data_IF_460711900525
#
_entry.id   IF_460711900525
#
_cell.length_a   1.000
_cell.length_b   1.000
_cell.length_c   1.000
_cell.angle_alpha   90.00
_cell.angle_beta   90.00
_cell.angle_gamma   90.00
#
_symmetry.space_group_name_H-M   'P 1'
#
loop_
_entity.id
_entity.type
_entity.pdbx_description
1 polymer ?
#
# COMPACT_ATOMS: atom_id res chain seq x y z
N UNK A 1 -2.34 17.85 -5.48
CA UNK A 1 -1.62 16.83 -4.99
C UNK A 1 -3.35 15.47 -4.53
N UNK A 2 -3.26 14.28 -5.52
CA UNK A 2 -4.22 13.10 -5.94
C UNK A 2 -3.23 11.79 -4.96
N UNK A 3 -5.04 11.77 -3.96
CA UNK A 3 -4.51 10.35 -3.12
C UNK A 3 -5.40 9.23 -3.33
N UNK A 4 -4.82 7.90 -3.34
CA UNK A 4 -5.47 7.15 -3.45
C UNK A 4 -5.54 6.16 -2.31
N UNK A 5 -6.04 5.35 -1.89
CA UNK A 5 -6.38 4.42 -1.13
C UNK A 5 -6.21 2.99 -0.98
N UNK A 6 -4.99 2.27 -0.33
CA UNK A 6 -5.02 1.33 -0.28
C UNK A 6 -5.62 -0.01 0.67
N UNK A 7 -6.73 -0.37 0.68
CA UNK A 7 -6.94 -0.97 2.27
C UNK A 7 -6.32 -2.57 1.95
N UNK A 8 -5.99 -2.58 2.98
CA UNK A 8 -5.15 -3.86 3.69
C UNK A 8 -6.09 -4.51 4.65
N UNK A 9 -6.57 -5.45 3.91
CA UNK A 9 -7.41 -6.69 5.00
C UNK A 9 -6.77 -7.94 5.61
N UNK A 10 -7.10 -8.48 6.44
CA UNK A 10 -6.39 -9.30 7.28
C UNK A 10 -6.42 -10.92 5.91
N UNK A 11 -5.36 -11.21 5.94
CA UNK A 11 -4.87 -12.54 5.26
C UNK A 11 -4.78 -11.72 3.75
N UNK A 12 -4.38 -10.59 3.41
CA UNK A 12 -4.26 -10.37 2.19
C UNK A 12 -2.33 -10.32 1.50
N UNK A 13 -1.94 -11.12 0.27
CA UNK A 13 -0.84 -11.11 -0.29
C UNK A 13 -0.33 -10.41 -0.20
N UNK A 14 1.02 -9.87 0.52
CA UNK A 14 1.79 -9.05 0.62
C UNK A 14 2.68 -8.24 -0.04
N UNK A 15 3.00 -9.37 -1.37
CA UNK A 15 3.65 -8.81 -2.97
C UNK A 15 2.69 -8.07 -3.75
N UNK A 16 1.11 -8.83 -3.55
CA UNK A 16 0.56 -7.83 -4.12
C UNK A 16 0.12 -6.52 -4.37
N UNK A 17 -0.09 -6.40 -2.64
CA UNK A 17 -0.01 -5.11 -2.01
C UNK A 17 1.20 -4.21 -1.99
N UNK A 18 2.53 -4.70 -2.65
CA UNK A 18 3.53 -4.07 -2.68
C UNK A 18 3.77 -3.28 -4.40
N UNK A 19 3.41 -4.57 -5.12
CA UNK A 19 3.48 -3.73 -6.97
C UNK A 19 2.73 -2.32 -6.54
N UNK A 20 1.44 -2.04 -5.54
CA UNK A 20 0.72 -0.35 -5.94
C UNK A 20 1.74 0.21 -5.30
N UNK A 21 2.48 -0.05 -3.59
CA UNK A 21 3.83 1.25 -3.64
C UNK A 21 4.60 0.93 -4.65
N UNK A 22 5.29 0.43 -5.38
CA UNK A 22 5.94 0.33 -6.53
C UNK A 22 5.61 1.62 -7.29
N UNK A 23 4.57 1.21 -7.89
CA UNK A 23 3.53 2.10 -9.06
C UNK A 23 3.27 3.58 -8.91
N UNK A 24 2.76 3.02 -7.39
CA UNK A 24 2.70 4.64 -7.03
C UNK A 24 3.83 5.51 -6.23
N UNK A 25 4.96 4.99 -6.14
CA UNK A 25 6.33 5.34 -5.74
C UNK A 25 7.16 6.24 -7.07
N UNK A 26 6.61 5.33 -7.89
CA UNK A 26 7.44 5.64 -9.39
C UNK A 26 6.60 7.25 -9.56
N UNK A 27 5.70 7.63 -8.70
CA UNK A 27 4.95 8.80 -9.55
C UNK A 27 5.70 10.06 -8.68
N UNK A 28 6.69 10.03 -7.64
CA UNK A 28 7.24 10.90 -6.66
C UNK A 28 8.86 11.41 -7.50
N UNK A 29 8.60 10.19 -8.36
CA UNK A 29 10.38 10.36 -8.66
C UNK A 29 10.32 11.02 -10.23
N UNK A 30 9.43 10.03 -11.15
CA UNK A 30 9.50 10.26 -12.98
C UNK A 30 8.15 11.33 -13.09
N UNK A 31 7.36 11.34 -12.42
CA UNK A 31 6.45 12.01 -12.96
C UNK A 31 6.20 13.53 -12.32
N UNK A 32 5.53 14.41 -13.47
CA UNK A 32 5.11 15.69 -13.19
C UNK A 32 4.07 16.41 -11.87
N UNK A 33 3.24 15.42 -11.52
CA UNK A 33 2.23 15.52 -10.27
C UNK A 33 2.14 14.33 -9.29
N UNK A 34 2.67 14.20 -8.03
CA UNK A 34 2.86 13.50 -7.39
C UNK A 34 1.58 12.51 -6.98
N UNK A 35 1.47 11.31 -6.60
CA UNK A 35 0.39 10.62 -6.30
C UNK A 35 0.82 9.53 -4.85
N UNK A 36 -0.35 10.29 -3.76
CA UNK A 36 -0.17 10.11 -2.80
C UNK A 36 -1.03 8.58 -2.53
N UNK A 37 -0.06 7.50 -2.12
CA UNK A 37 -0.61 6.32 -1.78
C UNK A 37 -1.02 5.97 -0.08
N UNK A 38 -2.55 5.91 0.37
CA UNK A 38 -2.31 5.76 1.63
C UNK A 38 -3.50 4.77 2.12
N UNK A 39 -2.22 3.68 2.84
CA UNK A 39 -2.59 2.50 2.94
C UNK A 39 -3.50 2.51 4.35
N UNK A 40 -4.39 2.01 4.76
CA UNK A 40 -5.21 1.63 5.76
C UNK A 40 -5.90 0.58 6.27
N UNK A 41 -6.15 0.25 7.39
CA UNK A 41 -6.22 -1.17 8.03
C UNK A 41 -7.59 -0.89 9.06
N UNK A 42 -8.40 -1.75 9.04
CA UNK A 42 -9.07 -1.80 10.11
C UNK A 42 -8.95 -2.39 11.81
N UNK A 43 -7.56 -2.48 11.63
CA UNK A 43 -6.27 -2.93 13.11
C UNK A 43 -5.14 -2.12 12.49
N UNK A 44 -4.75 -2.43 13.84
CA UNK A 44 -3.06 -1.76 13.67
C UNK A 44 -2.29 -2.54 13.01
N UNK A 45 -2.22 -4.18 12.93
CA UNK A 45 -1.63 -4.77 12.60
C UNK A 45 -2.07 -5.63 11.49
N UNK A 46 -2.12 -5.69 10.31
CA UNK A 46 -2.70 -6.91 9.10
C UNK A 46 -1.32 -8.00 9.65
N UNK A 47 -2.32 -9.37 9.22
CA UNK A 47 -1.37 -10.28 8.87
C UNK A 47 -1.73 -10.75 7.98
N UNK A 48 -0.84 -11.25 6.62
CA UNK A 48 -0.91 -11.49 5.82
C UNK A 48 -0.79 -13.06 5.14
N UNK A 49 -0.95 -13.20 4.15
CA UNK A 49 -0.89 -15.13 3.48
C UNK A 49 0.53 -15.79 3.76
N UNK A 50 1.51 -15.13 3.84
CA UNK A 50 2.80 -15.48 3.76
C UNK A 50 3.84 -15.33 5.00
N UNK A 51 3.17 -15.15 6.40
CA UNK A 51 3.54 -14.85 7.91
C UNK A 51 4.37 -13.40 7.79
N UNK A 52 3.63 -12.40 6.66
CA UNK A 52 4.33 -11.00 7.16
C UNK A 52 3.32 -10.62 7.53
N UNK A 53 3.19 -9.28 8.70
CA UNK A 53 2.79 -8.03 9.74
C UNK A 53 3.03 -6.92 8.99
N UNK A 54 1.60 -6.22 8.52
CA UNK A 54 2.14 -4.78 8.08
C UNK A 54 1.13 -3.94 8.97
N UNK A 55 1.68 -3.04 9.22
CA UNK A 55 1.30 -1.80 10.06
C UNK A 55 0.78 -0.58 8.94
N UNK A 56 -0.86 -0.80 9.17
CA UNK A 56 -1.19 0.38 7.47
C UNK A 56 -1.39 1.63 7.60
#
# INVERSE_FOLDING_TARGET
MKRVMLFLCQGLEELEAAAFTDVFGWTTTYWLEPVELVTVGLRPKVRCAWNFTIEP
#
